data_IF_898262589314
#
_entry.id   IF_898262589314
#
_cell.length_a   1.000
_cell.length_b   1.000
_cell.length_c   1.000
_cell.angle_alpha   90.00
_cell.angle_beta   90.00
_cell.angle_gamma   90.00
#
_symmetry.space_group_name_H-M   'P 1'
#
loop_
_entity.id
_entity.type
_entity.pdbx_description
1 polymer ?
#
# COMPACT_ATOMS: atom_id res chain seq x y z
N UNK A 1 4.86 2.09 14.22
CA UNK A 1 3.59 1.61 15.07
C UNK A 1 3.08 2.49 16.10
N UNK A 2 2.27 2.30 16.69
CA UNK A 2 1.66 2.98 18.32
C UNK A 2 0.64 2.79 18.94
N UNK A 3 0.90 2.23 19.86
CA UNK A 3 -0.75 1.79 20.63
C UNK A 3 -1.07 2.68 21.05
N UNK A 4 -2.13 3.71 20.77
CA UNK A 4 -2.98 4.71 21.57
C UNK A 4 -3.92 4.93 21.98
N UNK A 5 -4.26 5.48 22.80
CA UNK A 5 -5.85 5.36 23.62
C UNK A 5 -6.92 6.70 22.25
N UNK A 6 -8.25 6.20 22.44
CA UNK A 6 -9.17 7.80 21.71
C UNK A 6 -8.54 8.83 22.38
N UNK A 7 -8.38 8.89 23.45
CA UNK A 7 -7.87 10.67 24.21
C UNK A 7 -6.68 11.17 23.50
N UNK A 8 -5.69 10.19 23.50
CA UNK A 8 -4.68 10.49 23.04
C UNK A 8 -4.22 10.71 21.52
N UNK A 9 -5.52 9.60 20.19
CA UNK A 9 -5.30 9.95 19.34
C UNK A 9 -6.33 11.28 18.69
N UNK A 10 -7.30 12.18 20.00
CA UNK A 10 -7.60 13.21 19.81
C UNK A 10 -6.44 14.62 20.01
N UNK A 11 -5.75 14.31 21.00
CA UNK A 11 -4.46 15.16 21.08
C UNK A 11 -3.30 15.20 19.89
N UNK A 12 -3.21 13.98 19.14
CA UNK A 12 -2.57 14.59 17.65
C UNK A 12 -3.41 14.84 16.54
N UNK A 13 -4.55 14.16 16.76
CA UNK A 13 -5.75 15.58 15.42
C UNK A 13 -5.71 16.72 15.81
N UNK A 14 -5.60 16.93 17.37
CA UNK A 14 -6.04 18.26 17.66
C UNK A 14 -4.75 19.41 17.34
N UNK A 15 -3.33 19.06 17.16
CA UNK A 15 -1.87 19.52 17.17
C UNK A 15 -1.31 19.13 15.46
N UNK A 16 -2.26 18.18 14.98
CA UNK A 16 -1.62 17.99 13.10
C UNK A 16 -0.35 17.50 13.16
N UNK A 17 0.16 17.12 14.21
CA UNK A 17 1.64 17.03 14.26
C UNK A 17 2.77 16.10 13.10
N UNK A 18 1.72 14.94 12.60
CA UNK A 18 2.21 14.21 11.58
C UNK A 18 1.22 13.26 10.93
N UNK A 19 1.45 13.25 9.81
CA UNK A 19 -0.07 11.95 8.98
C UNK A 19 0.15 10.60 9.72
N UNK A 20 -0.94 10.22 9.88
CA UNK A 20 -1.28 9.30 10.90
C UNK A 20 -2.31 8.25 9.90
N UNK A 21 -2.55 7.23 10.58
CA UNK A 21 -3.35 6.39 10.07
C UNK A 21 -4.08 5.63 11.08
N UNK A 22 -5.03 4.72 11.28
CA UNK A 22 -5.65 4.02 12.12
C UNK A 22 -5.20 2.36 11.96
N UNK A 23 -4.80 1.74 12.39
CA UNK A 23 -4.53 0.68 11.40
C UNK A 23 -5.44 -0.10 12.15
N UNK A 24 -5.98 -0.32 13.08
CA UNK A 24 -7.00 -1.20 14.23
C UNK A 24 -7.13 -0.67 15.76
N UNK A 25 -8.13 -0.83 16.21
CA UNK A 25 -8.68 0.05 17.32
C UNK A 25 -7.50 0.48 18.36
N UNK A 26 -6.44 0.15 18.29
CA UNK A 26 -5.22 0.34 19.19
C UNK A 26 -4.25 0.41 18.67
N UNK A 27 -4.01 0.89 16.91
CA UNK A 27 -2.59 0.45 16.73
C UNK A 27 -2.49 1.93 15.34
N UNK A 28 -1.92 2.76 15.62
CA UNK A 28 -2.09 3.43 14.61
C UNK A 28 -0.19 3.68 13.59
N UNK A 29 -0.29 3.81 12.62
CA UNK A 29 0.96 3.47 11.50
C UNK A 29 1.09 5.64 11.57
N UNK A 30 1.99 5.42 11.81
CA UNK A 30 2.86 7.59 11.05
C UNK A 30 3.75 7.21 10.16
N UNK A 31 2.86 7.49 9.03
CA UNK A 31 3.46 7.80 7.27
C UNK A 31 3.08 8.42 6.45
N UNK A 32 3.99 8.57 5.79
CA UNK A 32 2.73 9.40 4.25
C UNK A 32 1.75 9.11 4.08
N UNK A 33 0.85 9.95 3.89
CA UNK A 33 -0.28 9.06 3.84
C UNK A 33 -0.77 8.64 2.06
N UNK A 34 0.41 9.23 1.02
CA UNK A 34 0.22 8.70 -0.10
C UNK A 34 1.89 7.95 -0.66
N UNK A 35 1.61 6.65 -0.63
CA UNK A 35 2.58 6.05 -0.96
C UNK A 35 3.08 6.19 -2.68
N UNK A 36 2.04 6.81 -3.50
CA UNK A 36 2.21 6.96 -4.66
C UNK A 36 3.48 7.94 -5.38
N UNK A 37 2.74 8.89 -3.99
CA UNK A 37 3.81 10.81 -4.51
C UNK A 37 5.76 10.12 -3.86
N UNK A 38 5.59 9.13 -3.67
CA UNK A 38 7.08 8.86 -3.16
C UNK A 38 7.41 7.94 -4.47
N UNK A 39 6.20 7.24 -5.26
CA UNK A 39 6.79 6.27 -6.23
C UNK A 39 7.13 7.03 -7.31
N UNK A 40 6.19 8.50 -7.61
CA UNK A 40 6.17 9.01 -8.56
C UNK A 40 7.48 9.77 -8.14
N UNK A 41 8.06 10.49 -7.23
CA UNK A 41 9.17 11.06 -7.44
C UNK A 41 10.51 9.97 -7.81
N UNK A 42 10.31 8.67 -7.21
CA UNK A 42 11.47 7.71 -7.52
C UNK A 42 11.95 7.95 -8.88
N UNK A 43 10.62 7.67 -9.95
CA UNK A 43 10.13 7.30 -11.16
C UNK A 43 10.95 8.39 -11.98
N UNK A 44 10.49 9.49 -11.45
CA UNK A 44 10.97 11.24 -11.97
C UNK A 44 12.61 11.34 -11.95
N UNK A 45 13.30 11.06 -10.86
CA UNK A 45 14.63 10.92 -10.83
C UNK A 45 15.54 10.34 -11.17
N UNK A 46 15.19 8.19 -11.54
CA UNK A 46 15.55 7.63 -12.84
C UNK A 46 14.72 7.80 -14.21
N UNK A 47 14.30 9.02 -14.27
CA UNK A 47 13.98 9.22 -15.53
C UNK A 47 12.82 8.01 -16.64
N UNK A 48 11.98 7.21 -15.44
CA UNK A 48 11.35 5.74 -15.67
C UNK A 48 9.89 6.48 -16.08
N UNK A 49 9.38 5.57 -17.36
CA UNK A 49 8.02 6.09 -17.51
C UNK A 49 6.87 5.33 -16.34
N UNK A 50 5.95 6.11 -15.79
CA UNK A 50 4.97 5.99 -14.92
C UNK A 50 4.22 4.69 -15.14
N UNK A 51 4.35 4.29 -16.46
CA UNK A 51 3.45 3.12 -16.92
C UNK A 51 4.08 2.06 -16.83
N UNK A 52 5.70 1.66 -16.17
CA UNK A 52 5.67 0.48 -16.39
C UNK A 52 6.01 0.30 -14.41
N UNK A 53 5.13 1.22 -13.87
CA UNK A 53 5.05 0.82 -12.35
C UNK A 53 3.81 -0.20 -12.13
N UNK A 54 4.56 -1.10 -11.10
CA UNK A 54 3.67 -2.05 -10.86
C UNK A 54 3.47 -1.90 -9.19
N UNK A 55 2.46 -2.01 -8.87
CA UNK A 55 2.08 -2.06 -7.23
C UNK A 55 2.02 -3.56 -6.44
N UNK A 56 2.03 -4.09 -5.76
CA UNK A 56 1.76 -4.60 -4.64
C UNK A 56 1.12 -4.62 -3.24
N UNK A 57 -0.23 -4.85 -2.83
CA UNK A 57 -0.28 -4.60 -1.37
C UNK A 57 -1.45 -5.41 -1.15
N UNK A 58 -2.05 -5.26 0.57
CA UNK A 58 -1.89 -6.24 1.44
C UNK A 58 -3.22 -5.57 2.34
N UNK A 59 -2.88 -3.79 2.75
CA UNK A 59 -3.70 -3.61 3.37
C UNK A 59 -4.70 -2.16 3.31
N UNK A 60 -4.87 -1.54 3.81
CA UNK A 60 -5.85 -0.54 4.54
C UNK A 60 -5.15 1.21 3.72
N UNK A 61 -3.85 1.12 3.89
CA UNK A 61 -2.63 2.07 4.09
C UNK A 61 -2.15 1.73 2.21
N UNK A 62 -2.35 1.22 1.34
CA UNK A 62 -2.34 0.47 -0.33
C UNK A 62 -3.88 0.80 -1.00
N UNK A 63 -4.41 1.37 -0.29
CA UNK A 63 -5.70 1.94 -0.98
C UNK A 63 -5.72 3.14 -2.13
N UNK A 64 -4.96 4.21 -1.97
CA UNK A 64 -4.71 5.56 -2.43
C UNK A 64 -3.40 5.18 -3.89
N UNK A 65 -2.97 4.13 -3.48
CA UNK A 65 -1.80 3.72 -4.29
C UNK A 65 -2.44 2.68 -5.14
N UNK A 66 -3.04 1.65 -4.93
CA UNK A 66 -3.83 1.30 -6.04
C UNK A 66 -4.91 1.74 -6.86
N UNK A 67 -5.81 2.91 -6.57
CA UNK A 67 -6.23 4.01 -7.26
C UNK A 67 -5.24 4.50 -8.51
N UNK A 68 -4.17 5.00 -8.07
CA UNK A 68 -3.89 5.12 -8.51
C UNK A 68 -2.55 5.07 -9.83
N UNK A 69 -1.78 3.81 -9.46
CA UNK A 69 -1.11 2.87 -10.23
C UNK A 69 -1.87 2.28 -11.65
N UNK A 70 -0.72 2.06 -12.27
CA UNK A 70 -1.12 2.15 -13.81
C UNK A 70 -1.54 0.45 -13.89
N UNK A 71 -1.05 -0.64 -12.90
CA UNK A 71 -1.15 -1.88 -12.44
C UNK A 71 -0.68 -2.16 -11.26
N UNK A 72 -1.65 -3.07 -10.57
CA UNK A 72 -1.74 -3.19 -9.36
C UNK A 72 -2.16 -4.77 -8.75
N UNK A 73 -1.09 -5.34 -7.47
CA UNK A 73 -1.58 -7.01 -7.40
C UNK A 73 -1.84 -6.98 -5.81
N UNK A 74 -3.08 -7.21 -5.80
CA UNK A 74 -3.49 -7.57 -4.26
C UNK A 74 -3.07 -8.98 -3.88
N UNK A 75 -2.55 -9.28 -2.67
CA UNK A 75 -2.06 -10.08 -2.17
C UNK A 75 -3.34 -11.42 -2.25
N UNK A 76 -2.93 -12.20 -1.96
CA UNK A 76 -3.96 -13.12 -1.22
C UNK A 76 -4.40 -13.00 -0.09
N UNK A 77 -3.96 -12.57 0.94
CA UNK A 77 -4.35 -12.08 2.86
C UNK A 77 -4.76 -10.57 2.59
N UNK A 78 -5.00 -9.74 1.26
CA UNK A 78 -5.08 -8.25 1.03
C UNK A 78 -6.80 -8.46 1.87
N UNK A 79 -6.84 -7.31 2.01
CA UNK A 79 -8.60 -6.69 2.62
C UNK A 79 -9.00 -6.73 1.50
N UNK A 80 -10.63 -7.03 1.57
CA UNK A 80 -11.37 -7.26 0.10
C UNK A 80 -11.92 -6.23 -0.86
N UNK A 81 -11.85 -4.54 -0.41
CA UNK A 81 -11.50 -3.60 -1.07
C UNK A 81 -10.17 -3.72 -2.21
N UNK A 82 -9.43 -3.94 -1.65
CA UNK A 82 -7.84 -3.93 -2.45
C UNK A 82 -8.04 -5.09 -3.39
N UNK A 83 -9.07 -6.27 -2.86
CA UNK A 83 -9.01 -6.86 -3.94
C UNK A 83 -9.97 -6.62 -5.33
N UNK A 84 -10.73 -5.95 -4.54
CA UNK A 84 -11.76 -5.61 -6.11
C UNK A 84 -11.16 -4.46 -6.96
N UNK A 85 -10.63 -3.60 -6.48
CA UNK A 85 -9.74 -2.71 -7.07
C UNK A 85 -8.92 -3.37 -7.76
N UNK A 86 -8.15 -4.48 -7.73
CA UNK A 86 -6.77 -4.72 -8.00
C UNK A 86 -6.71 -4.98 -9.84
N UNK A 87 -5.41 -4.86 -10.28
CA UNK A 87 -5.56 -5.10 -11.59
C UNK A 87 -5.50 -7.12 -11.14
N UNK A 88 -4.83 -7.54 -10.33
CA UNK A 88 -4.78 -8.87 -10.50
C UNK A 88 -4.87 -9.49 -8.90
N UNK A 89 -5.74 -10.66 -8.64
CA UNK A 89 -5.08 -11.28 -7.15
C UNK A 89 -4.36 -12.57 -6.99
N UNK A 90 -2.96 -12.57 -6.79
CA UNK A 90 -1.53 -13.66 -6.66
C UNK A 90 -2.47 -14.05 -4.96
N UNK A 91 -1.29 -15.24 -4.73
CA UNK A 91 -1.64 -15.65 -3.85
C UNK A 91 -1.02 -15.09 -2.45
N UNK A 92 -1.16 -15.75 -1.36
CA UNK A 92 -0.76 -15.06 -0.05
C UNK A 92 0.65 -14.91 0.16
N UNK A 93 1.29 -13.71 0.92
CA UNK A 93 2.06 -13.46 1.10
C UNK A 93 3.12 -14.39 1.93
N UNK A 94 2.23 -15.54 2.69
CA UNK A 94 2.98 -16.50 3.30
C UNK A 94 3.31 -17.53 2.07
N UNK A 95 2.78 -17.53 0.97
CA UNK A 95 2.81 -19.32 -0.03
C UNK A 95 3.12 -17.82 -1.12
N UNK A 96 4.33 -17.34 -1.21
CA UNK A 96 5.30 -17.42 -2.10
C UNK A 96 4.62 -16.23 -3.20
N UNK A 97 3.40 -15.20 -3.10
CA UNK A 97 2.45 -14.53 -3.78
C UNK A 97 2.93 -13.06 -4.77
N UNK A 98 3.98 -12.67 -4.12
CA UNK A 98 5.21 -11.36 -5.51
C UNK A 98 5.35 -12.75 -6.13
N UNK A 99 6.09 -13.99 -5.92
CA UNK A 99 6.81 -14.61 -6.73
C UNK A 99 6.26 -15.29 -8.06
N UNK A 100 4.92 -15.91 -7.41
CA UNK A 100 3.59 -16.25 -8.38
C UNK A 100 3.37 -15.39 -9.06
N UNK A 101 3.13 -14.31 -8.38
CA UNK A 101 2.55 -13.18 -9.99
C UNK A 101 3.80 -12.59 -10.78
N UNK A 102 5.19 -12.53 -10.15
CA UNK A 102 6.14 -12.28 -11.46
C UNK A 102 6.18 -13.25 -12.38
N UNK A 103 6.31 -14.73 -12.14
CA UNK A 103 6.37 -15.46 -13.04
C UNK A 103 5.22 -15.76 -13.83
N UNK A 104 3.78 -15.31 -12.97
CA UNK A 104 2.59 -15.27 -13.91
C UNK A 104 2.69 -14.16 -15.19
N UNK A 105 3.26 -13.26 -15.19
CA UNK A 105 3.43 -12.08 -15.68
C UNK A 105 4.41 -11.75 -16.53
N UNK A 106 5.54 -13.09 -16.13
CA UNK A 106 6.36 -13.56 -17.17
C UNK A 106 8.07 -12.31 -16.85
N UNK A 107 8.03 -11.61 -15.78
CA UNK A 107 8.75 -10.86 -15.38
C UNK A 107 9.62 -11.42 -14.65
N UNK A 108 10.26 -12.54 -14.11
CA UNK A 108 10.85 -13.58 -13.77
C UNK A 108 10.52 -15.30 -14.45
N UNK A 109 11.65 -15.98 -14.15
CA UNK A 109 11.33 -17.13 -14.93
C UNK A 109 11.35 -18.20 -13.52
#
# INVERSE_FOLDING_TARGET
FFALTKQEETILETRHLLPYMRYHDQAFVFEPADKYEGIMRIMDYLQAPLEDVVVFGDGKNDLDMFRKAPMSIAMGNAIDELKAMATYVTDRSDNDGIGKACRHFGWIR
#
